data_IF_602263582256
#
_entry.id   IF_602263582256
#
_cell.length_a   1.000
_cell.length_b   1.000
_cell.length_c   1.000
_cell.angle_alpha   90.00
_cell.angle_beta   90.00
_cell.angle_gamma   90.00
#
_symmetry.space_group_name_H-M   'P 1'
#
loop_
_entity.id
_entity.type
_entity.pdbx_description
1 polymer ?
#
# COMPACT_ATOMS: atom_id res chain seq x y z
N UNK A 1 3.10 43.00 17.17
CA UNK A 1 2.94 41.57 17.81
C UNK A 1 2.39 41.07 16.48
N UNK A 2 2.17 41.34 15.66
CA UNK A 2 1.55 40.58 14.31
C UNK A 2 2.71 39.73 13.92
N UNK A 3 4.00 39.83 13.11
CA UNK A 3 4.99 39.71 12.77
C UNK A 3 5.36 38.02 13.27
N UNK A 4 4.87 37.49 14.51
CA UNK A 4 5.69 35.88 15.18
C UNK A 4 4.13 35.34 14.65
N UNK A 5 2.83 35.86 14.52
CA UNK A 5 1.99 35.16 13.93
C UNK A 5 1.62 34.57 12.54
N UNK A 6 2.23 35.72 11.68
CA UNK A 6 2.18 35.25 10.35
C UNK A 6 3.35 34.43 9.73
N UNK A 7 4.52 34.31 10.90
CA UNK A 7 5.51 33.68 10.68
C UNK A 7 5.23 32.10 11.15
N UNK A 8 4.58 31.92 11.82
CA UNK A 8 4.13 30.50 12.65
C UNK A 8 2.82 30.02 11.78
N UNK A 9 1.97 30.59 10.96
CA UNK A 9 1.13 30.08 9.91
C UNK A 9 2.10 29.55 8.70
N UNK A 10 2.70 30.56 8.60
CA UNK A 10 3.88 30.03 7.16
C UNK A 10 4.34 29.07 7.68
N UNK A 11 4.90 28.40 8.84
CA UNK A 11 5.70 27.42 8.97
C UNK A 11 4.64 26.29 9.43
N UNK A 12 3.15 26.50 9.55
CA UNK A 12 2.54 25.58 9.62
C UNK A 12 1.89 25.04 8.23
N UNK A 13 2.15 26.04 7.39
CA UNK A 13 1.74 25.76 5.60
C UNK A 13 2.67 25.05 5.62
N UNK A 14 3.79 25.45 5.59
CA UNK A 14 5.24 24.30 5.03
C UNK A 14 4.81 22.99 5.36
N UNK A 15 4.58 23.30 6.94
CA UNK A 15 4.61 21.36 6.97
C UNK A 15 3.42 21.05 6.64
N UNK A 16 2.18 21.15 6.59
CA UNK A 16 0.81 20.80 6.09
C UNK A 16 1.77 20.25 4.58
N UNK A 17 1.68 20.85 3.83
CA UNK A 17 2.45 20.94 2.48
C UNK A 17 3.25 20.04 2.30
N UNK A 18 4.00 20.01 3.41
CA UNK A 18 5.41 18.40 3.13
C UNK A 18 4.41 17.28 3.31
N UNK A 19 3.51 16.87 4.21
CA UNK A 19 3.09 16.05 5.21
C UNK A 19 1.96 15.49 3.45
N UNK A 20 1.84 16.87 3.05
CA UNK A 20 0.28 16.68 1.85
C UNK A 20 1.28 16.19 0.24
N UNK A 21 2.94 16.18 0.48
CA UNK A 21 3.22 15.64 -0.65
C UNK A 21 3.76 14.84 -0.49
N UNK A 22 3.85 14.17 0.72
CA UNK A 22 4.26 12.60 1.42
C UNK A 22 3.52 11.78 0.83
N UNK A 23 1.79 12.16 1.37
CA UNK A 23 0.94 11.29 1.24
C UNK A 23 0.75 10.86 0.10
N UNK A 24 0.75 12.27 -0.58
CA UNK A 24 0.24 11.78 -2.56
C UNK A 24 1.55 11.34 -2.99
N UNK A 25 3.00 11.34 -2.58
CA UNK A 25 4.07 10.24 -3.13
C UNK A 25 3.75 8.85 -2.53
N UNK A 26 3.69 8.59 -1.32
CA UNK A 26 3.16 7.22 -0.78
C UNK A 26 2.09 6.94 -1.27
N UNK A 27 0.70 7.44 -1.29
CA UNK A 27 -0.28 6.63 -2.57
C UNK A 27 -0.03 6.36 -3.95
N UNK A 28 0.96 6.93 -4.98
CA UNK A 28 1.81 6.76 -5.96
C UNK A 28 2.56 4.81 -5.84
N UNK A 29 3.19 5.07 -4.82
CA UNK A 29 3.90 4.01 -4.37
C UNK A 29 2.96 2.74 -3.93
N UNK A 30 1.86 3.29 -2.95
CA UNK A 30 1.10 2.05 -3.00
C UNK A 30 0.10 1.63 -4.19
N UNK A 31 0.11 2.28 -5.11
CA UNK A 31 -0.23 1.46 -6.47
C UNK A 31 0.81 0.73 -6.85
N UNK A 32 1.91 1.14 -6.96
CA UNK A 32 2.86 0.52 -7.66
C UNK A 32 3.14 -1.07 -6.53
N UNK A 33 3.25 -0.40 -5.15
CA UNK A 33 3.47 -1.73 -3.94
C UNK A 33 2.06 -2.95 -4.80
N UNK A 34 0.72 -2.39 -5.17
CA UNK A 34 -0.40 -3.32 -5.29
C UNK A 34 -0.02 -3.85 -6.52
N UNK A 35 0.17 -3.38 -7.28
CA UNK A 35 0.48 -3.50 -8.62
C UNK A 35 1.77 -5.00 -8.72
N UNK A 36 2.56 -4.88 -8.31
CA UNK A 36 3.84 -5.87 -8.17
C UNK A 36 3.25 -7.09 -6.87
N UNK A 37 2.25 -6.30 -5.81
CA UNK A 37 1.83 -7.84 -5.46
C UNK A 37 0.66 -8.32 -6.39
N UNK A 38 -0.03 -8.01 -6.63
CA UNK A 38 -1.00 -8.38 -7.18
C UNK A 38 0.05 -9.67 -8.79
N UNK A 39 1.33 -9.14 -9.45
CA UNK A 39 1.80 -9.71 -10.39
C UNK A 39 2.23 -10.91 -9.75
N UNK A 40 2.50 -10.68 -8.38
CA UNK A 40 3.64 -12.08 -7.84
C UNK A 40 2.26 -12.91 -7.39
N UNK A 41 0.96 -12.53 -6.46
CA UNK A 41 0.10 -13.25 -6.65
C UNK A 41 -0.46 -13.91 -8.16
N UNK A 42 -0.46 -13.37 -9.09
CA UNK A 42 -0.98 -14.10 -10.32
C UNK A 42 0.19 -14.93 -10.80
N UNK A 43 1.61 -14.52 -10.84
CA UNK A 43 2.93 -15.73 -11.02
C UNK A 43 2.86 -17.07 -10.21
N UNK A 44 2.58 -16.70 -8.88
CA UNK A 44 2.31 -18.19 -7.49
C UNK A 44 1.46 -18.71 -8.04
N UNK A 45 -0.30 -18.39 -8.20
CA UNK A 45 -1.28 -19.15 -8.77
C UNK A 45 -1.10 -19.76 -10.28
N UNK A 46 -0.28 -19.43 -11.32
CA UNK A 46 0.11 -20.03 -12.19
C UNK A 46 1.14 -21.03 -12.26
N UNK A 47 2.50 -20.40 -11.65
CA UNK A 47 3.08 -21.66 -11.47
C UNK A 47 3.15 -22.52 -10.56
N UNK A 48 2.16 -22.55 -9.61
CA UNK A 48 1.72 -23.34 -8.38
C UNK A 48 0.73 -23.63 -8.64
N UNK A 49 -0.24 -23.08 -9.39
CA UNK A 49 -1.82 -23.73 -9.62
C UNK A 49 -2.60 -23.45 -8.48
N UNK A 50 -2.20 -22.57 -7.41
CA UNK A 50 -2.99 -21.87 -6.40
C UNK A 50 -4.33 -21.24 -7.07
N UNK A 51 -5.54 -21.82 -6.70
CA UNK A 51 -7.12 -21.23 -7.04
C UNK A 51 -6.76 -19.93 -6.20
N UNK A 52 -6.07 -18.76 -5.86
CA UNK A 52 -6.15 -17.97 -4.75
C UNK A 52 -7.11 -16.89 -5.63
N UNK A 53 -8.47 -16.99 -4.57
CA UNK A 53 -9.53 -15.85 -4.92
C UNK A 53 -8.74 -14.50 -4.79
N UNK A 54 -8.73 -13.45 -5.75
CA UNK A 54 -8.68 -12.73 -5.80
C UNK A 54 -10.34 -11.72 -5.57
N UNK A 55 -10.23 -11.78 -4.25
CA UNK A 55 -11.29 -10.75 -3.28
C UNK A 55 -10.57 -9.20 -2.95
N UNK A 56 -11.73 -8.52 -2.91
CA UNK A 56 -11.49 -7.00 -2.01
C UNK A 56 -9.90 -7.58 -1.52
N UNK A 57 -10.43 -7.54 -0.10
CA UNK A 57 -9.71 -8.09 0.64
C UNK A 57 -8.07 -8.51 0.57
N UNK A 58 -8.07 -9.31 -0.56
CA UNK A 58 -6.29 -9.45 -1.17
C UNK A 58 -5.88 -8.26 -1.74
N UNK A 59 -6.58 -7.60 -2.56
CA UNK A 59 -6.18 -6.33 -2.55
C UNK A 59 -5.83 -5.73 -2.02
N UNK A 60 -6.88 -5.46 -0.42
CA UNK A 60 -6.16 -4.42 0.31
C UNK A 60 -5.20 -4.67 0.98
N UNK A 61 -4.86 -5.95 1.13
CA UNK A 61 -3.44 -6.55 1.59
C UNK A 61 -2.30 -6.20 0.48
N UNK A 62 -2.67 -6.29 -0.62
CA UNK A 62 -1.45 -6.09 -1.02
C UNK A 62 -1.26 -4.92 -1.60
N UNK A 63 -2.28 -3.81 -1.28
CA UNK A 63 -1.95 -2.56 -1.62
C UNK A 63 -1.13 -2.08 -0.06
N UNK A 64 -1.77 -2.44 0.95
CA UNK A 64 -0.88 -1.92 2.06
C UNK A 64 0.58 -2.32 2.73
N UNK A 65 0.37 -4.02 2.07
CA UNK A 65 1.68 -4.96 2.18
C UNK A 65 2.67 -5.00 0.92
N UNK A 66 2.11 -4.83 -0.44
CA UNK A 66 2.74 -5.11 -1.53
C UNK A 66 3.14 -6.71 -1.48
N UNK A 67 4.71 -6.73 -1.86
CA UNK A 67 5.33 -8.03 -2.26
C UNK A 67 4.97 -8.83 -0.77
N UNK A 68 5.40 -8.57 0.32
CA UNK A 68 5.10 -8.77 1.73
C UNK A 68 3.82 -9.26 1.44
N UNK A 69 2.46 -8.56 1.50
CA UNK A 69 1.21 -8.95 1.19
C UNK A 69 0.89 -9.89 0.50
N UNK A 70 1.49 -10.02 -0.49
CA UNK A 70 1.37 -11.15 -1.31
C UNK A 70 1.56 -12.67 -0.60
N UNK A 71 3.32 -12.30 -0.47
CA UNK A 71 3.44 -13.54 0.35
C UNK A 71 2.89 -13.70 1.50
N UNK A 72 2.15 -12.86 2.49
CA UNK A 72 1.35 -13.28 3.14
C UNK A 72 0.25 -13.99 2.90
N UNK A 73 -0.24 -13.86 1.86
CA UNK A 73 -1.91 -14.30 1.33
C UNK A 73 -1.24 -16.16 0.31
N UNK A 74 -0.14 -16.16 -0.01
CA UNK A 74 0.20 -17.11 -0.47
C UNK A 74 0.69 -18.45 0.64
N UNK A 75 1.28 -17.95 1.86
CA UNK A 75 1.11 -18.19 2.76
C UNK A 75 0.12 -18.92 3.49
N UNK A 76 -0.83 -18.11 3.31
CA UNK A 76 -2.17 -18.25 4.46
C UNK A 76 -3.11 -19.11 3.38
N UNK A 77 -3.27 -19.03 2.04
CA UNK A 77 -3.77 -20.50 0.76
C UNK A 77 -3.33 -21.87 1.01
N UNK A 78 -1.28 -21.90 1.67
CA UNK A 78 -0.91 -22.85 1.47
C UNK A 78 -1.37 -23.91 3.41
N UNK A 79 -1.57 -22.95 3.99
CA UNK A 79 -2.06 -23.15 5.67
C UNK A 79 -3.84 -23.29 5.31
N UNK A 80 -4.46 -23.19 4.42
CA UNK A 80 -5.78 -23.59 4.37
C UNK A 80 -7.23 -22.77 4.89
N UNK A 81 -6.15 -21.72 5.38
CA UNK A 81 -7.26 -20.66 6.38
C UNK A 81 -7.87 -19.56 5.80
N UNK A 82 -7.10 -19.02 4.55
CA UNK A 82 -7.72 -18.23 3.65
C UNK A 82 -7.05 -17.91 2.42
N UNK A 83 -8.73 -17.37 1.61
CA UNK A 83 -8.12 -17.37 0.28
C UNK A 83 -7.85 -18.45 -0.57
#
# INVERSE_FOLDING_TARGET
MTGVLELSILVLAIIAAVILYKVLKTAKSMVINTVIGLVILVLANFALGLKIAYTWVVIAICAIGGTVGALLVIVLHYLGLAF
#
